data_IF_849124289664
#
_entry.id   IF_849124289664
#
_cell.length_a   1.000
_cell.length_b   1.000
_cell.length_c   1.000
_cell.angle_alpha   90.00
_cell.angle_beta   90.00
_cell.angle_gamma   90.00
#
_symmetry.space_group_name_H-M   'P 1'
#
loop_
_entity.id
_entity.type
_entity.pdbx_description
1 polymer ?
#
# COMPACT_ATOMS: atom_id res chain seq x y z
N UNK A 1 -2.12 -11.90 10.80
CA UNK A 1 -2.82 -11.05 9.87
C UNK A 1 -3.02 -9.54 10.52
N UNK A 2 -2.68 -8.55 10.29
CA UNK A 2 -3.32 -7.22 10.55
C UNK A 2 -4.56 -6.72 10.13
N UNK A 3 -5.22 -6.29 10.98
CA UNK A 3 -6.34 -5.62 11.03
C UNK A 3 -6.77 -4.56 11.62
N UNK A 4 -6.67 -3.12 11.40
CA UNK A 4 -7.01 -1.85 11.83
C UNK A 4 -8.50 -1.47 11.97
N UNK A 5 -9.04 -2.31 13.54
CA UNK A 5 -9.80 -2.36 13.95
C UNK A 5 -10.28 -2.11 15.85
N UNK A 6 -11.37 -1.54 16.23
CA UNK A 6 -11.73 -1.24 17.43
C UNK A 6 -12.72 -2.32 17.62
N UNK A 7 -12.77 -3.23 19.01
CA UNK A 7 -14.01 -3.14 19.46
C UNK A 7 -14.50 -2.60 20.11
N UNK A 8 -15.93 -2.14 20.02
CA UNK A 8 -17.27 -1.67 20.44
C UNK A 8 -17.00 -0.15 20.28
N UNK A 9 -16.72 0.46 21.55
CA UNK A 9 -16.76 1.48 21.94
C UNK A 9 -15.10 2.12 22.26
N UNK A 10 -14.49 1.16 22.13
CA UNK A 10 -12.57 1.38 22.61
C UNK A 10 -12.42 2.19 21.95
N UNK A 11 -11.31 2.90 22.13
CA UNK A 11 -10.28 4.02 21.44
C UNK A 11 -9.31 3.00 20.67
N UNK A 12 -8.66 2.02 21.33
CA UNK A 12 -7.62 1.30 21.26
C UNK A 12 -7.56 0.37 20.06
N UNK A 13 -6.92 -0.20 19.34
CA UNK A 13 -7.04 -1.09 18.40
C UNK A 13 -7.10 -2.78 19.19
N UNK A 14 -7.70 -3.11 18.59
CA UNK A 14 -7.88 -5.00 18.90
C UNK A 14 -6.27 -5.45 18.96
N UNK A 15 -6.08 -6.37 20.22
CA UNK A 15 -4.94 -7.40 20.33
C UNK A 15 -4.35 -8.17 19.67
N UNK A 16 -3.21 -8.26 19.60
CA UNK A 16 -2.76 -9.88 18.66
C UNK A 16 -3.80 -11.19 19.30
N UNK A 17 -3.64 -11.00 20.08
CA UNK A 17 -4.67 -12.73 20.53
C UNK A 17 -6.35 -12.09 20.09
N UNK A 18 -6.81 -11.34 19.97
CA UNK A 18 -8.00 -11.02 19.32
C UNK A 18 -8.12 -11.14 17.75
N UNK A 19 -7.04 -10.59 17.60
CA UNK A 19 -6.78 -11.36 15.88
C UNK A 19 -6.78 -12.15 15.89
N UNK A 20 -6.11 -13.11 16.21
CA UNK A 20 -5.44 -14.43 16.14
C UNK A 20 -7.38 -15.12 16.51
N UNK A 21 -8.19 -14.99 17.41
CA UNK A 21 -9.22 -15.30 17.63
C UNK A 21 -10.30 -15.44 16.34
N UNK A 22 -9.79 -14.53 15.59
CA UNK A 22 -10.66 -14.13 14.62
C UNK A 22 -10.43 -14.94 12.83
N UNK A 23 -9.19 -15.51 13.39
CA UNK A 23 -8.49 -16.33 11.96
C UNK A 23 -9.65 -17.12 11.26
N UNK A 24 -10.41 -17.81 12.07
CA UNK A 24 -11.32 -18.86 11.29
C UNK A 24 -12.06 -17.53 10.08
N UNK A 25 -12.70 -16.92 10.40
CA UNK A 25 -13.11 -16.02 9.17
C UNK A 25 -12.51 -15.65 7.78
N UNK A 26 -11.02 -16.08 7.98
CA UNK A 26 -10.81 -15.67 6.52
C UNK A 26 -11.37 -16.74 5.57
N UNK A 27 -11.39 -18.29 5.58
CA UNK A 27 -11.41 -18.60 4.54
C UNK A 27 -13.02 -18.79 4.43
N UNK A 28 -13.84 -17.99 5.38
CA UNK A 28 -15.20 -17.83 4.71
C UNK A 28 -15.25 -16.28 3.89
N UNK A 29 -14.32 -15.26 4.49
CA UNK A 29 -14.01 -13.75 3.32
C UNK A 29 -13.79 -14.31 1.89
N UNK A 30 -12.61 -15.13 2.06
CA UNK A 30 -11.87 -15.52 0.86
C UNK A 30 -13.04 -16.45 0.11
N UNK A 31 -13.84 -16.96 0.18
CA UNK A 31 -14.75 -17.89 -0.11
C UNK A 31 -16.54 -17.34 -0.56
N UNK A 32 -16.06 -15.91 -0.34
CA UNK A 32 -17.58 -15.05 -0.01
C UNK A 32 -18.87 -15.42 0.35
N UNK A 33 -18.48 -16.33 1.33
CA UNK A 33 -19.80 -17.16 2.57
C UNK A 33 -20.08 -16.13 3.10
N UNK A 34 -19.97 -14.85 3.90
CA UNK A 34 -19.76 -13.79 4.59
C UNK A 34 -19.12 -13.04 4.19
N UNK A 35 -19.63 -11.21 4.44
CA UNK A 35 -19.26 -10.27 4.28
C UNK A 35 -18.17 -10.06 4.85
N UNK A 36 -17.44 -8.97 4.69
CA UNK A 36 -16.74 -7.89 5.58
C UNK A 36 -17.71 -7.31 6.72
N UNK A 37 -19.09 -6.67 5.98
CA UNK A 37 -19.69 -6.41 7.16
C UNK A 37 -20.81 -6.83 7.86
N UNK A 38 -21.32 -8.17 7.24
CA UNK A 38 -21.84 -9.28 8.66
C UNK A 38 -20.39 -9.81 9.76
N UNK A 39 -19.56 -9.81 9.12
CA UNK A 39 -18.10 -10.22 9.88
C UNK A 39 -17.67 -9.42 11.12
N UNK A 40 -18.02 -7.82 10.63
CA UNK A 40 -17.65 -6.87 11.90
C UNK A 40 -18.53 -6.87 12.55
N UNK A 41 -20.16 -6.55 12.01
CA UNK A 41 -21.05 -6.76 13.32
C UNK A 41 -21.11 -7.44 14.34
N UNK A 42 -21.05 -9.12 13.53
CA UNK A 42 -21.21 -10.28 14.25
C UNK A 42 -19.71 -10.01 15.49
N UNK A 43 -18.99 -9.77 15.27
CA UNK A 43 -17.71 -9.64 16.37
C UNK A 43 -17.77 -8.02 16.74
N UNK A 44 -18.67 -7.72 16.78
CA UNK A 44 -18.44 -6.14 17.55
C UNK A 44 -17.28 -5.04 16.90
N UNK A 45 -16.89 -5.18 15.83
CA UNK A 45 -15.98 -4.73 15.75
C UNK A 45 -16.17 -3.31 14.48
N UNK A 46 -15.46 -2.14 14.53
CA UNK A 46 -15.07 -1.05 13.50
C UNK A 46 -13.67 -0.90 13.15
N UNK A 47 -14.10 -0.46 12.16
CA UNK A 47 -12.56 0.00 11.36
C UNK A 47 -12.27 0.95 11.85
N UNK A 48 -10.44 1.10 11.89
CA UNK A 48 -10.08 2.32 12.55
C UNK A 48 -9.73 3.20 11.01
N UNK A 49 -10.30 3.43 10.23
CA UNK A 49 -10.18 4.32 8.96
C UNK A 49 -9.52 5.94 9.54
N UNK A 50 -9.53 5.98 10.09
CA UNK A 50 -8.81 7.38 10.84
C UNK A 50 -6.88 6.95 11.05
N UNK A 51 -7.11 6.22 10.98
CA UNK A 51 -5.81 5.50 11.05
C UNK A 51 -5.07 5.07 9.76
N UNK A 52 -5.62 5.25 8.97
CA UNK A 52 -5.24 5.56 7.27
C UNK A 52 -4.91 7.29 6.36
N UNK A 53 -3.84 6.93 6.41
CA UNK A 53 -3.51 8.51 5.63
C UNK A 53 -3.29 8.53 3.92
N UNK A 54 -4.07 8.94 3.32
CA UNK A 54 -4.16 9.34 1.93
C UNK A 54 -2.81 9.71 1.38
N UNK A 55 -2.18 8.79 0.51
CA UNK A 55 -1.15 8.81 0.61
C UNK A 55 -0.43 8.62 -1.15
N UNK A 56 -1.14 8.45 -2.17
CA UNK A 56 -0.80 8.51 -3.26
C UNK A 56 -2.29 7.94 -4.37
N UNK A 57 -2.42 8.56 -5.41
CA UNK A 57 -3.54 8.60 -6.07
C UNK A 57 -2.95 7.93 -7.77
N UNK A 58 -2.95 7.16 -8.54
CA UNK A 58 -2.33 6.95 -9.81
C UNK A 58 -4.06 6.09 -10.87
N UNK A 59 -3.37 6.78 -11.95
CA UNK A 59 -4.69 6.23 -12.52
C UNK A 59 -3.69 5.37 -13.65
N UNK A 60 -4.56 4.30 -14.24
CA UNK A 60 -4.04 3.22 -15.56
C UNK A 60 -4.26 4.11 -16.56
N UNK A 61 -3.49 4.59 -17.53
CA UNK A 61 -3.53 5.08 -18.57
C UNK A 61 -4.78 4.72 -19.18
N UNK A 62 -5.41 4.99 -20.78
CA UNK A 62 -6.76 4.64 -21.24
C UNK A 62 -6.34 4.34 -21.98
N UNK A 63 -5.07 3.91 -22.37
CA UNK A 63 -4.39 2.85 -23.82
C UNK A 63 -4.08 1.38 -23.01
N UNK A 64 -3.81 1.02 -21.83
CA UNK A 64 -3.93 -0.44 -21.21
C UNK A 64 -5.10 -0.48 -21.66
N UNK A 65 -4.84 -2.10 -21.43
CA UNK A 65 -6.32 -2.93 -21.41
C UNK A 65 -6.71 -3.84 -20.29
N UNK A 66 -6.38 -3.21 -19.39
CA UNK A 66 -6.67 -3.09 -17.87
C UNK A 66 -5.93 -2.25 -17.02
N UNK A 67 -7.30 -1.37 -16.27
CA UNK A 67 -7.34 -0.10 -15.66
C UNK A 67 -7.76 -0.12 -14.46
N UNK A 68 -7.13 0.60 -13.45
CA UNK A 68 -7.40 0.89 -12.11
C UNK A 68 -6.98 2.39 -12.07
N UNK A 69 -8.18 2.99 -11.31
CA UNK A 69 -8.14 4.23 -9.99
C UNK A 69 -7.83 3.61 -8.86
N UNK A 70 -6.37 3.77 -8.53
CA UNK A 70 -5.95 3.00 -7.56
C UNK A 70 -5.14 4.44 -6.15
N UNK A 71 -5.93 4.11 -4.79
CA UNK A 71 -5.89 5.16 -3.72
C UNK A 71 -4.85 4.45 -2.97
N UNK A 72 -3.88 4.70 -2.71
CA UNK A 72 -2.80 4.13 -1.83
C UNK A 72 -2.73 4.74 -0.32
N UNK A 73 -2.67 3.83 0.55
CA UNK A 73 -2.64 4.98 2.09
C UNK A 73 -1.91 4.51 2.50
N UNK A 74 -1.13 4.96 3.69
CA UNK A 74 -0.05 4.66 4.34
C UNK A 74 -0.81 4.73 6.01
N UNK A 75 0.07 3.31 6.92
CA UNK A 75 -0.65 3.52 8.03
C UNK A 75 0.37 2.61 9.05
N UNK A 76 0.89 3.26 10.20
CA UNK A 76 1.49 2.60 11.41
C UNK A 76 1.40 1.47 11.83
N UNK A 77 2.17 0.41 11.40
CA UNK A 77 1.79 -0.88 11.43
C UNK A 77 1.57 -1.48 13.37
N UNK A 78 0.43 -1.63 13.75
CA UNK A 78 0.58 -1.80 15.22
C UNK A 78 1.83 -3.16 15.54
N UNK A 79 2.43 -2.84 17.02
CA UNK A 79 3.57 -3.61 16.83
C UNK A 79 3.68 -4.88 17.57
N UNK A 80 1.97 -4.98 17.69
CA UNK A 80 2.20 -6.35 18.18
C UNK A 80 1.34 -7.36 17.68
N UNK A 81 0.81 -6.75 16.08
CA UNK A 81 0.18 -7.48 14.79
C UNK A 81 1.57 -8.36 13.92
N UNK A 82 0.99 -9.66 13.90
CA UNK A 82 2.04 -10.31 12.80
C UNK A 82 1.51 -10.69 11.69
N UNK A 83 1.82 -9.94 10.85
CA UNK A 83 1.64 -10.20 8.65
C UNK A 83 2.08 -10.84 8.53
N UNK A 84 0.68 -12.14 8.07
CA UNK A 84 0.48 -13.47 7.90
C UNK A 84 0.53 -13.36 6.46
N UNK A 85 0.65 -14.10 5.67
CA UNK A 85 0.16 -14.51 4.23
C UNK A 85 -0.84 -15.30 4.44
N UNK A 86 -1.77 -15.69 3.12
CA UNK A 86 -2.59 -16.50 2.89
C UNK A 86 -2.40 -17.71 2.79
N UNK A 87 -1.01 -18.01 2.11
CA UNK A 87 -0.24 -19.33 1.52
C UNK A 87 -0.78 -19.83 0.31
N UNK A 88 -2.05 -18.79 -0.56
CA UNK A 88 -2.77 -18.85 -1.95
C UNK A 88 -1.92 -18.13 -2.75
N UNK A 89 -2.48 -16.47 -2.39
CA UNK A 89 -1.98 -15.38 -3.37
C UNK A 89 -0.49 -14.73 -3.14
N UNK A 90 -0.64 -14.82 -1.73
CA UNK A 90 0.68 -14.36 -1.37
C UNK A 90 1.54 -15.88 -0.66
N UNK A 91 2.65 -15.95 -0.91
CA UNK A 91 3.60 -16.81 -0.07
C UNK A 91 4.73 -16.84 0.28
N UNK A 92 5.60 -15.51 0.36
CA UNK A 92 6.13 -14.91 1.09
C UNK A 92 5.74 -13.18 1.70
N UNK A 93 6.54 -12.58 3.12
CA UNK A 93 5.88 -11.52 3.64
C UNK A 93 7.64 -11.10 4.21
N UNK A 94 8.26 -9.65 3.99
CA UNK A 94 9.20 -9.95 4.66
C UNK A 94 9.40 -7.65 4.87
N UNK A 95 9.65 -7.55 6.21
CA UNK A 95 9.74 -6.58 6.91
C UNK A 95 10.96 -5.88 6.35
N UNK A 96 11.35 -5.10 5.25
CA UNK A 96 12.23 -4.29 4.71
C UNK A 96 11.87 -2.54 4.84
N UNK A 97 13.15 -2.04 4.52
CA UNK A 97 13.44 -0.65 5.06
C UNK A 97 12.65 -0.35 3.42
N UNK A 98 12.72 0.70 3.06
CA UNK A 98 12.37 1.40 1.60
C UNK A 98 13.69 1.58 0.75
N UNK A 99 14.60 1.74 1.30
CA UNK A 99 15.90 1.56 0.86
C UNK A 99 16.46 0.04 0.09
N UNK A 100 16.12 -1.19 1.13
CA UNK A 100 16.27 -2.19 1.11
C UNK A 100 15.86 -2.44 -0.81
N UNK A 101 14.06 -2.43 0.13
CA UNK A 101 13.00 -2.52 -1.61
C UNK A 101 13.63 -1.69 -2.56
N UNK A 102 13.94 -0.64 -3.15
CA UNK A 102 14.20 0.06 -3.99
C UNK A 102 15.80 -0.55 -4.84
N UNK A 103 16.66 -0.67 -3.42
CA UNK A 103 17.82 -1.50 -4.04
C UNK A 103 17.72 -2.61 -4.45
N UNK A 104 17.30 -3.81 -4.30
CA UNK A 104 16.83 -5.29 -4.45
C UNK A 104 15.69 -5.30 -5.38
N UNK A 105 15.00 -3.93 -5.55
CA UNK A 105 14.66 -3.64 -7.36
C UNK A 105 15.60 -3.76 -8.03
N UNK A 106 16.38 -2.64 -8.20
CA UNK A 106 17.59 -2.49 -9.16
C UNK A 106 18.73 -3.48 -9.05
N UNK A 107 18.23 -4.24 -8.06
CA UNK A 107 19.51 -5.87 -8.47
C UNK A 107 18.64 -6.87 -8.85
N UNK A 108 17.72 -6.79 -9.39
CA UNK A 108 16.60 -7.89 -9.85
C UNK A 108 15.98 -8.77 -9.07
N UNK A 109 16.66 -8.95 -7.58
CA UNK A 109 15.89 -9.37 -6.49
C UNK A 109 14.42 -9.54 -6.21
N UNK A 110 14.19 -7.83 -6.37
CA UNK A 110 12.56 -7.80 -6.14
C UNK A 110 11.76 -7.29 -7.80
N UNK A 111 10.98 -7.96 -8.32
CA UNK A 111 10.12 -6.98 -9.19
C UNK A 111 9.21 -6.38 -8.35
N UNK A 112 9.68 -4.91 -8.80
CA UNK A 112 8.50 -3.68 -8.44
C UNK A 112 8.38 -3.09 -9.43
N UNK A 113 6.86 -3.44 -9.97
CA UNK A 113 6.10 -2.20 -10.52
C UNK A 113 6.47 -0.76 -9.87
N UNK A 114 6.18 0.13 -11.34
CA UNK A 114 6.99 1.05 -11.26
C UNK A 114 5.96 2.57 -10.49
N UNK A 115 4.63 2.54 -10.41
CA UNK A 115 3.94 3.02 -9.28
C UNK A 115 4.33 2.60 -7.66
N UNK A 116 4.55 1.30 -7.73
CA UNK A 116 5.06 0.55 -5.99
C UNK A 116 6.39 0.83 -6.34
N UNK A 117 7.56 1.11 -6.79
CA UNK A 117 8.68 1.78 -6.80
C UNK A 117 8.60 3.37 -6.69
N UNK A 118 7.50 3.87 -6.62
CA UNK A 118 7.71 5.48 -6.88
C UNK A 118 7.20 5.53 -5.56
N UNK A 119 5.76 5.04 -5.40
CA UNK A 119 5.77 4.98 -3.61
C UNK A 119 6.82 4.81 -2.67
N UNK A 120 7.13 3.62 -2.79
CA UNK A 120 8.41 3.25 -1.71
C UNK A 120 9.95 4.45 -1.88
N UNK A 121 10.06 4.52 -2.65
CA UNK A 121 11.00 5.81 -2.79
C UNK A 121 10.68 7.23 -2.43
N UNK A 122 9.11 7.34 -2.26
CA UNK A 122 8.90 8.51 -1.66
C UNK A 122 8.59 8.70 -0.20
N UNK A 123 8.03 7.33 0.10
CA UNK A 123 7.83 6.61 1.85
C UNK A 123 9.59 6.77 2.49
N UNK A 124 11.08 6.43 1.31
CA UNK A 124 12.23 6.29 1.87
C UNK A 124 12.80 7.97 2.06
N UNK A 125 11.65 9.28 2.06
CA UNK A 125 12.41 9.97 2.21
C UNK A 125 12.01 10.42 3.90
N UNK A 126 11.45 9.56 4.56
CA UNK A 126 11.26 9.41 5.80
C UNK A 126 12.30 8.66 6.40
N UNK A 127 12.48 9.03 7.47
CA UNK A 127 13.95 8.31 8.41
C UNK A 127 12.83 7.62 9.63
N UNK A 128 11.40 8.22 9.95
CA UNK A 128 10.92 7.35 10.95
C UNK A 128 9.41 7.47 10.67
N UNK A 129 8.14 6.50 11.09
CA UNK A 129 7.04 6.33 11.39
C UNK A 129 6.51 7.48 11.18
N UNK A 130 6.70 8.68 12.59
CA UNK A 130 6.14 9.80 12.85
C UNK A 130 6.30 10.73 11.34
N UNK A 131 7.45 11.00 11.29
CA UNK A 131 7.74 11.89 9.81
C UNK A 131 6.80 11.28 8.98
N UNK A 132 7.05 10.11 8.68
CA UNK A 132 5.92 9.31 7.24
C UNK A 132 4.72 9.97 7.53
N UNK A 133 4.05 9.64 8.55
CA UNK A 133 2.97 10.20 8.96
C UNK A 133 2.19 11.85 8.83
N UNK A 134 2.86 12.42 9.40
CA UNK A 134 3.34 13.77 9.50
C UNK A 134 3.60 14.17 7.80
N UNK A 135 4.62 13.87 6.77
CA UNK A 135 4.75 14.28 5.48
C UNK A 135 3.27 13.69 4.55
N UNK A 136 2.92 12.48 4.74
CA UNK A 136 1.98 11.87 4.55
C UNK A 136 0.09 12.72 4.63
N UNK A 137 0.17 12.88 5.78
CA UNK A 137 -0.28 14.20 6.11
C UNK A 137 -0.76 15.63 5.22
N UNK A 138 0.52 16.14 5.35
CA UNK A 138 0.56 17.32 4.68
C UNK A 138 1.12 17.42 3.10
N UNK A 139 1.05 16.44 2.79
CA UNK A 139 0.92 16.39 1.21
C UNK A 139 -0.59 16.75 -0.04
N UNK A 140 -0.07 17.21 -0.66
CA UNK A 140 -0.91 17.49 -1.42
C UNK A 140 -1.40 16.24 -2.61
N UNK A 141 -2.05 15.21 -2.40
CA UNK A 141 -2.33 13.84 -2.89
C UNK A 141 -3.14 14.77 -4.64
N UNK A 142 -2.43 14.44 -5.52
CA UNK A 142 -2.60 14.63 -6.90
C UNK A 142 -3.21 13.13 -7.50
N UNK A 143 -3.92 13.27 -8.60
CA UNK A 143 -4.02 12.57 -9.96
C UNK A 143 -2.60 12.13 -10.55
N UNK A 144 -2.14 10.95 -9.99
CA UNK A 144 -1.24 10.51 -11.24
C UNK A 144 -1.63 9.43 -12.46
N UNK A 145 -1.42 10.27 -13.46
CA UNK A 145 -1.52 9.52 -14.87
C UNK A 145 -0.29 9.81 -15.60
N UNK A 146 0.21 8.22 -15.46
CA UNK A 146 1.61 8.38 -16.54
C UNK A 146 1.21 8.60 -17.75
N UNK A 147 2.20 8.63 -18.72
CA UNK A 147 2.45 8.93 -19.93
C UNK A 147 3.94 8.36 -20.65
N UNK A 148 3.64 8.14 -21.83
CA UNK A 148 5.13 7.55 -22.38
C UNK A 148 5.80 8.08 -23.04
N UNK A 149 6.88 8.67 -23.49
CA UNK A 149 7.55 9.76 -24.65
C UNK A 149 8.62 8.63 -25.22
N UNK A 150 8.68 9.25 -26.64
CA UNK A 150 9.82 8.35 -27.48
C UNK A 150 10.45 9.60 -27.82
N UNK A 151 12.05 9.51 -27.26
CA UNK A 151 13.12 10.55 -26.96
C UNK A 151 14.39 10.19 -28.25
N UNK A 152 14.95 10.22 -28.13
CA UNK A 152 16.14 9.65 -28.96
C UNK A 152 17.33 9.15 -28.36
N UNK A 153 17.03 9.60 -27.18
CA UNK A 153 17.43 8.23 -25.68
C UNK A 153 16.56 6.86 -25.76
N UNK A 154 15.43 6.88 -26.32
CA UNK A 154 14.82 5.38 -26.05
C UNK A 154 13.26 6.12 -25.45
N UNK A 155 12.80 5.22 -24.98
CA UNK A 155 11.11 5.03 -24.48
C UNK A 155 11.33 5.37 -22.84
N UNK A 156 10.42 6.50 -22.87
CA UNK A 156 11.01 7.13 -21.36
C UNK A 156 8.85 6.30 -20.87
N UNK A 157 8.78 6.48 -19.55
CA UNK A 157 7.70 6.59 -18.78
C UNK A 157 7.59 7.81 -17.84
N UNK A 158 6.75 8.61 -17.85
CA UNK A 158 6.72 10.18 -17.26
C UNK A 158 5.49 10.11 -16.55
N UNK A 159 5.70 11.13 -15.22
CA UNK A 159 4.47 11.41 -14.55
C UNK A 159 4.34 12.82 -14.38
N UNK A 160 3.33 13.67 -13.36
CA UNK A 160 3.30 14.83 -13.17
C UNK A 160 4.24 15.65 -12.52
N UNK A 161 4.76 16.53 -12.57
CA UNK A 161 6.07 16.76 -11.83
C UNK A 161 5.34 17.21 -10.30
N UNK A 162 4.43 17.77 -10.56
CA UNK A 162 3.33 18.54 -9.02
C UNK A 162 2.93 17.14 -8.19
N UNK A 163 3.09 15.88 -8.76
CA UNK A 163 3.06 14.92 -8.00
C UNK A 163 4.21 14.67 -6.88
N UNK A 164 5.34 15.47 -7.06
CA UNK A 164 5.89 15.59 -5.83
C UNK A 164 6.82 14.37 -5.43
N UNK A 165 6.87 13.77 -6.41
CA UNK A 165 7.78 12.06 -6.27
C UNK A 165 9.23 12.73 -6.91
N UNK A 166 10.43 12.00 -6.22
CA UNK A 166 11.77 12.10 -6.42
C UNK A 166 12.13 12.30 -7.65
N UNK A 167 11.54 11.40 -8.81
CA UNK A 167 11.61 11.83 -10.17
C UNK A 167 10.58 11.80 -10.76
N UNK A 168 10.05 12.48 -11.85
CA UNK A 168 9.12 12.41 -12.70
C UNK A 168 9.51 11.60 -13.63
N UNK A 169 10.39 11.34 -14.34
CA UNK A 169 10.60 10.12 -15.41
C UNK A 169 11.75 9.00 -15.42
N UNK A 170 11.41 8.47 -16.12
CA UNK A 170 12.12 6.97 -15.92
C UNK A 170 12.56 6.48 -17.30
N UNK A 171 13.88 6.01 -17.52
CA UNK A 171 14.16 5.64 -18.92
C UNK A 171 13.50 4.05 -18.97
N UNK A 172 12.48 3.47 -20.11
CA UNK A 172 12.05 2.18 -19.84
C UNK A 172 13.33 1.22 -20.68
N UNK A 173 13.41 0.23 -20.19
CA UNK A 173 14.07 -1.04 -20.59
C UNK A 173 13.90 -1.22 -22.64
N UNK A 174 14.58 -1.45 -23.29
CA UNK A 174 14.80 -1.84 -25.01
C UNK A 174 13.97 -2.90 -24.64
#
# INVERSE_FOLDING_TARGET
GVLLARAGAESGLISRDRIASLQAYRDKLNKKEITLLEFLKKEDLKLACDRLQLFAHWVTPPMMPKRFDTHFYLAAAPADHLAVHDGYESVDSKWITPKAAVKGASDGLYTIIFPTLMNVELLGQSHDVETAMSMAHARNVVEVLPWTEKREEGTFICIPTEAGYPYSEQRLPD
#
